data_IF_319838830618
#
_entry.id   IF_319838830618
#
_cell.length_a   1.000
_cell.length_b   1.000
_cell.length_c   1.000
_cell.angle_alpha   90.00
_cell.angle_beta   90.00
_cell.angle_gamma   90.00
#
_symmetry.space_group_name_H-M   'P 1'
#
loop_
_entity.id
_entity.type
_entity.pdbx_description
1 polymer ?
#
# COMPACT_ATOMS: atom_id res chain seq x y z
N UNK A 1 11.27 20.23 4.70
CA UNK A 1 10.43 20.77 3.06
C UNK A 1 9.15 21.75 3.41
N UNK A 2 9.03 22.39 4.71
CA UNK A 2 8.06 23.23 4.87
C UNK A 2 6.66 22.78 4.01
N UNK A 3 5.96 21.90 3.42
CA UNK A 3 4.74 21.70 2.56
C UNK A 3 3.82 21.40 3.50
N UNK A 4 2.55 22.21 3.55
CA UNK A 4 1.59 21.56 4.17
C UNK A 4 1.44 20.20 3.87
N UNK A 5 1.01 19.46 5.10
CA UNK A 5 0.49 18.09 4.76
C UNK A 5 -0.94 17.85 5.12
N UNK A 6 -1.95 17.29 4.33
CA UNK A 6 -3.10 16.96 4.83
C UNK A 6 -3.30 15.35 4.80
N UNK A 7 -3.88 14.73 6.03
CA UNK A 7 -3.65 13.07 6.20
C UNK A 7 -5.35 12.93 5.38
N UNK A 8 -6.13 12.70 4.94
CA UNK A 8 -7.42 11.97 5.02
C UNK A 8 -7.82 10.69 5.49
N UNK A 9 -8.57 10.70 7.17
CA UNK A 9 -8.29 9.53 7.87
C UNK A 9 -9.49 9.21 7.44
N UNK A 10 -10.29 8.28 8.91
CA UNK A 10 -11.40 7.70 8.95
C UNK A 10 -11.54 7.16 10.63
N UNK A 11 -12.99 7.36 11.51
CA UNK A 11 -12.64 6.90 13.01
C UNK A 11 -12.04 5.95 13.29
N UNK A 12 -11.08 4.98 12.67
CA UNK A 12 -10.59 3.64 12.70
C UNK A 12 -9.57 3.75 13.31
N UNK A 13 -9.02 4.94 13.24
CA UNK A 13 -7.31 5.78 13.23
C UNK A 13 -7.59 5.80 14.46
N UNK A 14 -6.20 5.34 15.54
CA UNK A 14 -5.95 5.50 16.56
C UNK A 14 -5.98 7.20 17.31
N UNK A 15 -6.67 7.71 18.68
CA UNK A 15 -7.08 9.00 18.80
C UNK A 15 -4.97 9.62 19.14
N UNK A 16 -4.23 8.43 19.32
CA UNK A 16 -2.59 8.91 20.11
C UNK A 16 -1.69 9.23 18.31
N UNK A 17 -2.34 8.45 17.17
CA UNK A 17 -2.02 8.93 16.33
C UNK A 17 -2.51 10.12 15.49
N UNK A 18 -3.95 10.32 15.75
CA UNK A 18 -4.10 11.90 15.12
C UNK A 18 -3.12 12.96 16.09
N UNK A 19 -3.13 12.22 17.53
CA UNK A 19 -2.32 13.77 18.29
C UNK A 19 -1.12 13.57 17.83
N UNK A 20 -0.11 12.63 17.21
CA UNK A 20 1.06 12.83 16.91
C UNK A 20 1.42 13.73 15.58
N UNK A 21 0.44 12.46 14.57
CA UNK A 21 0.07 13.92 13.27
C UNK A 21 0.18 15.28 13.68
N UNK A 22 -0.78 15.64 14.26
CA UNK A 22 -1.03 17.13 14.82
C UNK A 22 0.63 17.81 15.05
N UNK A 23 1.22 16.89 15.84
CA UNK A 23 1.78 17.60 16.56
C UNK A 23 2.97 17.87 15.75
N UNK A 24 3.29 16.69 14.71
CA UNK A 24 4.29 16.82 13.29
C UNK A 24 3.68 17.94 12.74
N UNK A 25 2.70 18.89 12.51
CA UNK A 25 2.57 19.74 11.75
C UNK A 25 1.49 19.31 10.96
N UNK A 26 0.40 18.27 10.60
CA UNK A 26 0.16 17.69 9.66
C UNK A 26 -1.88 17.89 10.05
N UNK A 27 -2.52 18.79 9.10
CA UNK A 27 -3.99 19.06 8.89
C UNK A 27 -4.71 17.23 9.02
N UNK A 28 -4.75 17.00 9.83
CA UNK A 28 -5.92 15.49 9.68
C UNK A 28 -7.16 15.87 9.28
N UNK A 29 -7.69 14.95 8.39
CA UNK A 29 -9.58 15.50 7.45
C UNK A 29 -10.03 14.35 8.04
N UNK A 30 -11.01 13.86 8.71
CA UNK A 30 -11.60 12.42 8.67
C UNK A 30 -12.81 12.81 8.05
N UNK A 31 -13.08 11.84 7.51
CA UNK A 31 -14.49 11.03 6.75
C UNK A 31 -14.87 10.75 7.75
N UNK A 32 -16.31 11.11 7.62
CA UNK A 32 -17.50 10.96 8.63
C UNK A 32 -18.24 9.42 8.61
N UNK A 33 -18.22 9.11 7.45
CA UNK A 33 -19.29 8.14 7.31
C UNK A 33 -18.39 6.75 6.18
N UNK A 34 -18.44 5.71 5.78
CA UNK A 34 -18.04 5.05 4.60
C UNK A 34 -19.33 5.46 3.62
N UNK A 35 -18.33 4.78 2.57
CA UNK A 35 -19.21 4.83 1.41
C UNK A 35 -19.96 3.46 0.84
N UNK A 36 -20.76 4.58 0.32
CA UNK A 36 -21.80 2.83 0.30
C UNK A 36 -21.06 1.39 -0.26
N UNK A 37 -20.31 1.77 -1.44
CA UNK A 37 -19.20 1.02 -2.07
C UNK A 37 -17.93 1.32 -1.82
N UNK A 38 -17.40 0.24 -1.55
CA UNK A 38 -16.04 0.09 -1.05
C UNK A 38 -15.75 0.78 0.34
N UNK A 39 -16.47 1.34 0.87
CA UNK A 39 -16.31 1.66 2.55
C UNK A 39 -15.34 2.67 2.91
N UNK A 40 -14.96 2.59 4.21
CA UNK A 40 -14.34 3.81 4.56
C UNK A 40 -12.92 3.83 3.89
N UNK A 41 -11.97 3.27 2.93
CA UNK A 41 -11.45 3.10 1.64
C UNK A 41 -11.88 4.21 0.89
N UNK A 42 -12.74 3.77 0.20
CA UNK A 42 -12.90 5.17 -1.53
C UNK A 42 -14.01 6.03 -0.53
N UNK A 43 -14.47 6.02 0.79
CA UNK A 43 -14.89 7.35 1.38
C UNK A 43 -13.20 8.10 1.24
N UNK A 44 -12.40 7.73 2.07
CA UNK A 44 -11.46 8.88 1.73
C UNK A 44 -10.41 8.83 0.50
N UNK A 45 -10.27 8.13 -0.19
CA UNK A 45 -10.21 8.79 -1.39
C UNK A 45 -11.27 9.68 -2.43
N UNK A 46 -12.48 9.55 -1.98
CA UNK A 46 -13.23 10.28 -2.37
C UNK A 46 -12.67 11.77 -2.29
N UNK A 47 -12.49 11.78 -0.91
CA UNK A 47 -12.31 12.88 0.33
C UNK A 47 -10.71 13.51 -0.54
N UNK A 48 -10.12 12.74 -0.99
CA UNK A 48 -8.73 13.20 -1.11
C UNK A 48 -8.75 13.63 -2.88
N UNK A 49 -9.65 13.38 -3.48
CA UNK A 49 -10.02 13.75 -4.57
C UNK A 49 -10.65 15.29 -4.92
N UNK A 50 -11.94 15.29 -4.00
CA UNK A 50 -12.35 16.54 -3.47
C UNK A 50 -11.67 17.62 -3.31
N UNK A 51 -10.46 17.43 -2.06
CA UNK A 51 -9.58 18.35 -2.22
C UNK A 51 -8.71 18.76 -2.80
N UNK A 52 -7.71 17.54 -3.77
CA UNK A 52 -7.74 18.33 -5.23
C UNK A 52 -8.09 18.81 -5.79
N UNK A 53 -9.51 18.71 -6.22
CA UNK A 53 -10.12 19.87 -7.00
C UNK A 53 -10.15 21.60 -6.66
N UNK A 54 -10.36 21.35 -5.20
CA UNK A 54 -10.27 22.21 -4.60
C UNK A 54 -8.92 23.40 -4.15
N UNK A 55 -8.20 22.62 -4.63
CA UNK A 55 -6.99 23.30 -4.13
C UNK A 55 -5.89 22.88 -5.67
N UNK A 56 -6.00 23.40 -6.97
CA UNK A 56 -4.96 23.17 -7.68
C UNK A 56 -3.40 22.67 -7.75
N UNK A 57 -3.45 23.51 -6.86
CA UNK A 57 -1.56 23.54 -6.14
C UNK A 57 -1.41 22.38 -5.42
N UNK A 58 -2.26 21.87 -5.20
CA UNK A 58 -2.28 20.69 -4.44
C UNK A 58 -1.45 19.29 -4.83
N UNK A 59 -0.87 17.81 -4.16
CA UNK A 59 -0.28 16.96 -5.26
C UNK A 59 -0.89 15.94 -4.36
N UNK A 60 -1.07 15.05 -4.82
CA UNK A 60 -1.30 13.47 -4.40
C UNK A 60 -0.17 12.50 -4.33
N UNK A 61 0.19 12.07 -3.49
CA UNK A 61 1.15 10.78 -3.65
C UNK A 61 1.06 9.95 -4.13
N UNK A 62 -0.53 9.35 -4.17
CA UNK A 62 -0.67 8.37 -4.88
C UNK A 62 -0.50 6.93 -4.78
N UNK A 63 -0.32 6.47 -3.64
CA UNK A 63 0.33 5.37 -3.18
C UNK A 63 -0.10 4.27 -3.63
N UNK A 64 -1.27 4.38 -4.33
CA UNK A 64 -1.59 2.69 -5.30
C UNK A 64 -1.21 2.50 -6.67
N UNK A 65 -0.53 3.77 -7.09
CA UNK A 65 -0.49 3.98 -8.51
C UNK A 65 0.40 4.73 -8.93
N UNK A 66 1.38 5.51 -8.01
CA UNK A 66 2.44 6.05 -8.55
C UNK A 66 3.57 5.51 -8.51
N UNK A 67 4.15 4.95 -9.71
CA UNK A 67 5.60 4.39 -10.05
C UNK A 67 7.02 4.64 -8.96
N UNK A 68 6.63 6.12 -8.63
CA UNK A 68 7.71 5.79 -7.71
C UNK A 68 7.72 5.13 -6.55
N UNK A 69 6.20 4.90 -5.90
CA UNK A 69 6.83 3.90 -4.67
C UNK A 69 7.03 2.81 -5.21
N UNK A 70 7.21 2.37 -6.54
CA UNK A 70 7.77 0.49 -6.83
C UNK A 70 9.04 0.67 -7.30
N UNK A 71 9.73 2.07 -7.86
CA UNK A 71 11.21 2.47 -7.89
C UNK A 71 11.49 2.64 -6.67
N UNK A 72 11.06 3.02 -5.53
CA UNK A 72 12.15 2.81 -4.29
C UNK A 72 12.26 2.25 -3.60
N UNK A 73 12.00 0.89 -4.04
CA UNK A 73 12.24 -0.35 -3.42
C UNK A 73 13.70 -0.73 -3.95
N UNK A 74 13.82 -0.46 -5.51
CA UNK A 74 14.89 -0.46 -5.67
C UNK A 74 16.80 -1.05 -5.17
N UNK A 75 16.56 0.53 -4.03
CA UNK A 75 17.89 0.48 -3.14
C UNK A 75 17.91 -0.60 -2.33
N UNK A 76 16.45 -0.77 -1.45
CA UNK A 76 16.51 -1.95 -0.40
C UNK A 76 16.70 -3.86 -0.83
N UNK A 77 16.55 -3.91 -2.14
CA UNK A 77 16.90 -4.88 -3.09
C UNK A 77 18.70 -5.36 -3.35
N UNK A 78 19.45 -3.96 -3.43
CA UNK A 78 20.49 -3.91 -3.53
C UNK A 78 21.02 -4.34 -2.16
N UNK A 79 20.65 -3.84 -1.49
CA UNK A 79 21.13 -4.30 0.27
C UNK A 79 21.18 -5.34 0.27
N UNK A 80 19.90 -6.10 0.12
CA UNK A 80 19.49 -7.92 0.38
C UNK A 80 20.47 -8.26 -0.40
N UNK A 81 20.89 -8.32 -1.43
CA UNK A 81 21.89 -8.89 -2.59
C UNK A 81 23.45 -8.78 -1.97
N UNK A 82 23.07 -7.51 -1.31
CA UNK A 82 24.76 -6.98 -0.79
C UNK A 82 25.17 -8.25 0.47
N UNK A 83 24.05 -8.22 1.32
CA UNK A 83 24.11 -8.86 2.68
C UNK A 83 23.98 -10.13 2.49
N UNK A 84 22.64 -11.22 1.57
CA UNK A 84 22.46 -12.27 1.71
C UNK A 84 23.16 -12.75 0.57
N UNK A 85 23.74 -12.05 -0.64
CA UNK A 85 23.87 -13.09 -1.65
C UNK A 85 22.79 -13.15 -2.97
N UNK A 86 22.78 -14.36 -3.19
CA UNK A 86 21.80 -15.27 -3.81
C UNK A 86 20.43 -15.66 -3.91
N UNK A 87 19.14 -14.54 -3.85
CA UNK A 87 18.11 -15.14 -3.14
C UNK A 87 17.24 -15.58 -4.15
N UNK A 88 16.71 -17.07 -3.46
CA UNK A 88 15.94 -17.65 -4.71
C UNK A 88 14.42 -17.37 -4.56
N UNK A 89 13.65 -17.51 -3.25
CA UNK A 89 12.61 -16.91 -3.05
C UNK A 89 12.31 -15.60 -2.30
N UNK A 90 11.55 -14.70 -2.67
CA UNK A 90 10.99 -13.63 -2.04
C UNK A 90 9.79 -13.89 -1.29
N UNK A 91 9.16 -13.78 -0.17
CA UNK A 91 7.85 -13.84 0.21
C UNK A 91 7.90 -12.48 0.37
N UNK A 92 6.45 -11.84 -0.36
CA UNK A 92 5.84 -10.88 0.69
C UNK A 92 4.75 -10.49 0.78
N UNK A 93 4.34 -9.87 1.78
CA UNK A 93 2.83 -9.43 2.17
C UNK A 93 2.35 -7.93 1.30
N UNK A 94 1.19 -8.27 0.41
CA UNK A 94 1.23 -7.71 -0.34
C UNK A 94 -0.10 -6.17 0.09
N UNK A 95 0.18 -5.12 -0.10
CA UNK A 95 -0.56 -4.20 0.07
C UNK A 95 -0.91 -3.34 -1.21
N UNK A 96 -0.36 -1.68 -1.10
CA UNK A 96 -0.12 -1.27 -2.24
C UNK A 96 0.33 -2.12 -3.42
N UNK A 97 1.62 -3.11 -3.23
CA UNK A 97 1.82 -3.49 -4.08
C UNK A 97 3.77 -3.35 -4.78
N UNK A 98 3.71 -1.64 -4.26
CA UNK A 98 5.24 -1.17 -4.66
C UNK A 98 5.79 -1.71 -3.78
N UNK A 99 5.99 -2.33 -2.82
CA UNK A 99 6.89 -2.90 -2.31
C UNK A 99 7.51 -4.40 -3.29
N UNK A 100 6.59 -5.56 -3.51
CA UNK A 100 6.73 -7.07 -3.50
C UNK A 100 7.01 -6.43 -5.08
N UNK A 101 6.62 -5.77 -6.09
CA UNK A 101 6.97 -5.17 -7.10
C UNK A 101 8.31 -4.97 -7.66
N UNK A 102 8.59 -3.82 -6.81
CA UNK A 102 10.00 -2.99 -6.58
C UNK A 102 10.99 -3.98 -6.22
N UNK A 103 10.92 -4.58 -5.25
CA UNK A 103 11.87 -5.62 -5.03
C UNK A 103 11.95 -6.64 -5.84
N UNK A 104 11.12 -7.62 -5.79
CA UNK A 104 11.13 -8.50 -7.31
C UNK A 104 12.15 -8.38 -8.82
N UNK A 105 11.27 -7.48 -8.74
CA UNK A 105 11.87 -6.73 -10.50
C UNK A 105 13.96 -6.39 -9.99
N UNK A 106 13.91 -5.83 -9.00
CA UNK A 106 15.21 -5.89 -8.95
C UNK A 106 15.90 -7.07 -8.63
N UNK A 107 15.16 -7.78 -7.53
CA UNK A 107 16.45 -8.96 -7.23
C UNK A 107 16.44 -9.92 -8.83
N UNK A 108 15.12 -10.21 -9.64
CA UNK A 108 15.18 -10.55 -10.75
C UNK A 108 16.49 -10.42 -11.59
N UNK A 109 16.30 -8.99 -11.54
CA UNK A 109 17.87 -8.78 -12.61
C UNK A 109 19.48 -9.38 -12.00
N UNK A 110 19.44 -10.24 -11.14
CA UNK A 110 20.45 -11.01 -10.18
C UNK A 110 20.00 -12.68 -10.43
N UNK A 111 19.06 -12.72 -10.38
CA UNK A 111 18.51 -14.16 -10.12
C UNK A 111 17.02 -13.98 -11.35
N UNK A 112 17.40 -14.89 -12.26
CA UNK A 112 16.06 -14.50 -13.42
C UNK A 112 15.19 -15.69 -12.56
N UNK A 113 15.83 -16.61 -11.85
CA UNK A 113 14.71 -17.95 -11.21
C UNK A 113 13.89 -17.31 -10.43
N UNK A 114 14.21 -16.23 -9.63
CA UNK A 114 13.36 -15.44 -8.37
C UNK A 114 11.77 -16.23 -8.47
N UNK A 115 11.38 -16.75 -7.04
CA UNK A 115 9.91 -17.24 -6.87
C UNK A 115 9.97 -15.62 -5.73
N UNK A 116 8.60 -15.68 -6.41
CA UNK A 116 7.87 -14.18 -5.78
C UNK A 116 6.68 -14.91 -5.51
N UNK A 117 6.31 -15.62 -3.93
CA UNK A 117 5.07 -15.81 -2.84
C UNK A 117 4.69 -14.38 -2.30
N UNK A 118 3.39 -13.97 -2.66
CA UNK A 118 2.65 -12.78 -2.27
C UNK A 118 1.53 -13.56 -0.91
N UNK A 119 1.89 -12.44 0.20
CA UNK A 119 1.44 -13.07 1.33
C UNK A 119 -0.14 -12.00 1.47
N UNK A 120 -1.38 -12.03 1.07
CA UNK A 120 -2.75 -11.21 1.70
C UNK A 120 -3.50 -11.99 2.55
N UNK A 121 -4.49 -10.84 2.73
CA UNK A 121 -5.60 -11.37 4.08
C UNK A 121 -6.46 -11.82 3.18
N UNK A 122 -7.11 -12.73 4.21
CA UNK A 122 -8.82 -13.26 3.92
C UNK A 122 -9.59 -11.92 3.78
N UNK A 123 -10.26 -11.66 2.51
CA UNK A 123 -11.21 -10.97 2.23
C UNK A 123 -10.40 -9.35 1.25
N UNK A 124 -9.43 -9.80 0.71
CA UNK A 124 -8.80 -8.71 0.32
C UNK A 124 -9.22 -9.15 -1.28
N UNK A 125 -9.39 -7.86 -2.09
CA UNK A 125 -9.93 -7.78 -3.23
C UNK A 125 -8.23 -7.85 -4.17
N UNK A 126 -7.05 -7.90 -4.04
CA UNK A 126 -5.90 -7.72 -4.52
C UNK A 126 -5.40 -8.94 -5.12
N UNK A 127 -5.76 -9.89 -4.63
CA UNK A 127 -5.52 -11.33 -5.65
C UNK A 127 -7.52 -11.75 -5.89
N UNK A 128 -8.15 -10.98 -6.42
CA UNK A 128 -9.47 -11.98 -6.33
C UNK A 128 -10.64 -12.18 -5.44
N UNK A 129 -10.60 -12.29 -4.21
CA UNK A 129 -11.62 -12.48 -3.09
C UNK A 129 -12.15 -11.25 -2.80
N UNK A 130 -13.74 -11.53 -2.61
CA UNK A 130 -14.37 -10.79 -2.39
C UNK A 130 -14.31 -9.75 -0.97
N UNK A 131 -14.41 -8.12 -1.33
CA UNK A 131 -14.04 -7.52 -0.34
C UNK A 131 -15.06 -7.67 0.92
N UNK A 132 -14.43 -7.74 2.16
CA UNK A 132 -14.83 -7.51 3.40
C UNK A 132 -14.13 -7.12 4.95
N UNK A 133 -14.72 -7.27 6.11
CA UNK A 133 -14.33 -7.15 7.14
C UNK A 133 -12.77 -7.79 7.04
N UNK A 134 -11.46 -6.95 7.52
CA UNK A 134 -10.44 -7.84 8.08
C UNK A 134 -10.34 -7.04 9.49
N UNK A 135 -9.71 -7.68 10.13
CA UNK A 135 -8.58 -7.49 11.52
C UNK A 135 -7.22 -7.07 11.47
N UNK A 136 -6.47 -7.72 10.18
CA UNK A 136 -5.45 -7.35 9.83
C UNK A 136 -5.40 -6.42 9.29
N UNK A 137 -4.06 -5.24 10.05
CA UNK A 137 -4.14 -4.20 9.08
C UNK A 137 -3.12 -3.85 8.50
N UNK A 138 -2.49 -2.60 7.02
CA UNK A 138 -1.11 -2.82 6.42
C UNK A 138 -1.06 -4.36 5.29
N UNK A 139 -1.66 -4.86 5.55
CA UNK A 139 -1.81 -6.43 4.19
C UNK A 139 -3.49 -6.54 3.55
N UNK A 140 -3.53 -6.56 2.29
CA UNK A 140 -4.59 -6.43 1.56
C UNK A 140 -5.37 -4.98 1.58
N UNK A 141 -6.31 -5.11 0.59
CA UNK A 141 -6.81 -4.01 0.38
C UNK A 141 -8.29 -4.26 0.01
N UNK A 142 -9.20 -3.14 -0.44
CA UNK A 142 -10.56 -2.85 -0.67
C UNK A 142 -10.62 -2.29 -2.04
N UNK A 143 -9.50 -2.25 -2.47
CA UNK A 143 -9.82 -1.74 -4.31
C UNK A 143 -8.28 -2.77 -4.58
N UNK A 144 -8.07 -2.55 -6.24
CA UNK A 144 -7.54 -3.37 -6.78
C UNK A 144 -6.28 -2.22 -7.23
N UNK A 145 -4.93 -2.24 -6.36
CA UNK A 145 -3.78 -0.89 -6.84
C UNK A 145 -2.89 -1.64 -7.92
N UNK A 146 -2.65 -0.33 -8.49
CA UNK A 146 -2.26 -0.56 -10.01
C UNK A 146 -0.58 -0.85 -10.09
N UNK A 147 -0.05 -0.82 -8.71
CA UNK A 147 1.38 -1.04 -8.25
C UNK A 147 1.66 -2.32 -8.48
N UNK A 148 0.46 -3.25 -8.26
CA UNK A 148 0.57 -4.68 -8.22
C UNK A 148 0.72 -5.36 -9.49
N UNK A 149 1.96 -6.29 -9.22
CA UNK A 149 2.33 -6.62 -10.80
C UNK A 149 2.27 -8.04 -10.39
N UNK A 150 0.75 -8.66 -10.77
CA UNK A 150 -0.04 -9.83 -10.60
C UNK A 150 0.62 -11.01 -11.38
N UNK A 151 1.03 -10.36 -12.43
CA UNK A 151 2.08 -11.33 -13.43
C UNK A 151 3.21 -11.66 -12.58
N UNK A 152 3.92 -11.51 -11.87
CA UNK A 152 5.13 -11.36 -11.40
C UNK A 152 5.23 -12.40 -10.10
N UNK A 153 3.66 -12.58 -9.58
CA UNK A 153 3.97 -13.86 -8.19
C UNK A 153 4.17 -15.14 -9.20
N UNK A 154 4.28 -16.24 -8.38
CA UNK A 154 4.41 -17.50 -8.66
C UNK A 154 3.47 -18.58 -7.49
N UNK A 155 3.46 -17.35 -6.37
CA UNK A 155 2.39 -17.95 -5.37
C UNK A 155 1.39 -16.82 -4.51
N UNK A 156 0.24 -17.58 -3.84
CA UNK A 156 -0.55 -16.36 -3.56
C UNK A 156 -0.74 -17.17 -2.04
N UNK A 157 -0.61 -16.63 -0.88
CA UNK A 157 -1.37 -17.31 0.38
C UNK A 157 -1.92 -16.36 1.00
N UNK A 158 -3.17 -16.77 1.39
CA UNK A 158 -4.07 -15.72 1.79
C UNK A 158 -4.16 -15.75 3.66
N UNK A 159 -3.91 -15.53 4.58
CA UNK A 159 -3.97 -14.87 5.91
C UNK A 159 -5.05 -15.29 6.47
N UNK A 160 -5.48 -15.66 7.62
CA UNK A 160 -7.01 -15.07 8.53
C UNK A 160 -6.04 -14.79 10.29
N UNK A 161 -6.67 -13.99 10.77
CA UNK A 161 -6.31 -14.06 11.34
C UNK A 161 -6.85 -15.18 12.62
N UNK A 162 -6.10 -15.83 13.34
CA UNK A 162 -6.23 -16.91 14.23
C UNK A 162 -7.14 -16.84 15.35
#
# INVERSE_FOLDING_TARGET
YGHPVTLVTDPGMEPLMVHHLRALGAHVDVVAEPHPVGGWQEARRQRVRELLTRTPSAWCPDQYNNPDNVAAYAPLALELIVQLGRIDVLVAAVGTGGHSAGIARTLRTFNPELKLVGVDSVNSTVFGQPAGPRLMRGLGSSIHPGNVDHAAFDEVHWVAPG
#
